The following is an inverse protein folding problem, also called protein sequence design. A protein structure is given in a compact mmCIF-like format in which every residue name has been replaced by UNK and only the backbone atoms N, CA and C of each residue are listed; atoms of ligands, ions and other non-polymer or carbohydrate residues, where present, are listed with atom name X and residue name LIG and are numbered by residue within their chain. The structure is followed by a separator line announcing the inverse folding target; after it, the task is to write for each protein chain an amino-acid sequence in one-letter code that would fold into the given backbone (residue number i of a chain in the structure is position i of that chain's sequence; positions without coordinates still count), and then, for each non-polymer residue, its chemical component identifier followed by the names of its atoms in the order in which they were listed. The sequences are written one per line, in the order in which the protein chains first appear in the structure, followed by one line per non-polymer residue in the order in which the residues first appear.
data_IF_841946780659
#
_entry.id   IF_841946780659
#
_cell.length_a   1.000
_cell.length_b   1.000
_cell.length_c   1.000
_cell.angle_alpha   90.00
_cell.angle_beta   90.00
_cell.angle_gamma   90.00
#
_symmetry.space_group_name_H-M   'P 1'
#
loop_
_entity.id
_entity.type
_entity.pdbx_description
1 polymer ?
#
# COMPACT_ATOMS: atom_id res chain seq x y z
N UNK A 1 33.60 -42.19 36.19
CA UNK A 1 32.69 -42.70 34.52
C UNK A 1 32.30 -41.45 34.01
N UNK A 2 32.14 -41.37 32.57
CA UNK A 2 32.31 -40.41 31.93
C UNK A 2 31.02 -39.82 32.00
N UNK A 3 30.65 -38.24 32.13
CA UNK A 3 29.68 -37.56 31.48
C UNK A 3 29.41 -37.58 30.01
N UNK A 4 28.67 -38.08 29.22
CA UNK A 4 27.93 -38.03 28.34
C UNK A 4 27.73 -36.19 27.83
N UNK A 5 28.75 -35.45 27.12
CA UNK A 5 28.64 -34.48 26.89
C UNK A 5 27.64 -34.83 25.73
N UNK A 6 26.35 -34.04 25.53
CA UNK A 6 25.73 -34.37 24.00
C UNK A 6 26.30 -33.17 23.21
N UNK A 7 26.75 -32.93 22.49
CA UNK A 7 26.90 -32.38 21.53
C UNK A 7 26.09 -31.35 20.48
N UNK A 8 25.99 -30.23 20.88
CA UNK A 8 24.86 -29.18 20.54
C UNK A 8 25.67 -29.16 19.51
N UNK A 9 26.16 -29.43 18.61
CA UNK A 9 26.29 -29.17 16.88
C UNK A 9 25.57 -27.42 16.71
N UNK A 10 26.12 -26.69 17.00
CA UNK A 10 26.10 -25.48 16.70
C UNK A 10 26.31 -25.67 15.54
N UNK A 11 25.01 -25.43 14.12
CA UNK A 11 25.22 -25.31 12.46
C UNK A 11 25.67 -23.69 12.48
N UNK A 12 26.77 -23.33 12.77
CA UNK A 12 27.06 -21.93 12.53
C UNK A 12 27.00 -22.51 10.91
N UNK A 13 25.98 -22.09 10.17
CA UNK A 13 26.07 -21.66 8.56
C UNK A 13 27.06 -20.50 8.32
N UNK A 14 27.95 -20.86 8.17
CA UNK A 14 28.63 -20.07 7.53
C UNK A 14 28.13 -19.41 6.23
N UNK A 15 27.83 -18.39 6.18
CA UNK A 15 26.96 -17.96 4.61
C UNK A 15 27.81 -17.21 4.40
N UNK A 16 28.31 -18.56 2.62
CA UNK A 16 28.50 -17.20 1.55
C UNK A 16 27.02 -16.32 1.06
N UNK A 17 27.08 -15.10 2.38
CA UNK A 17 25.83 -14.12 1.98
C UNK A 17 26.00 -14.00 0.47
N UNK A 18 25.10 -14.10 -0.18
CA UNK A 18 25.16 -14.03 -1.33
C UNK A 18 24.74 -12.11 -1.54
N UNK A 19 25.67 -11.66 -2.68
CA UNK A 19 26.05 -10.14 -3.42
C UNK A 19 24.20 -10.08 -3.18
N UNK A 20 23.19 -10.10 -2.64
CA UNK A 20 22.30 -9.85 -3.60
C UNK A 20 21.31 -9.07 -2.19
N UNK A 21 21.23 -8.20 -3.38
CA UNK A 21 19.71 -7.07 -2.07
C UNK A 21 18.25 -6.55 -2.74
N UNK A 22 17.40 -6.88 -1.88
CA UNK A 22 16.38 -6.18 -2.16
C UNK A 22 16.10 -4.97 -2.23
N UNK A 23 15.33 -4.05 -3.81
CA UNK A 23 14.86 -2.48 -3.78
C UNK A 23 13.25 -2.89 -3.93
N UNK A 24 12.59 -1.61 -3.78
CA UNK A 24 11.35 -1.22 -3.97
C UNK A 24 11.35 -0.10 -4.89
N UNK A 25 11.07 0.23 -6.19
CA UNK A 25 10.96 1.01 -6.61
C UNK A 25 9.53 1.26 -7.38
N UNK A 26 9.25 2.49 -7.01
CA UNK A 26 8.06 3.48 -7.11
C UNK A 26 8.17 3.97 -7.98
N UNK A 27 7.41 4.75 -8.69
CA UNK A 27 7.31 5.88 -9.72
C UNK A 27 7.99 7.17 -9.59
N UNK A 28 9.02 7.82 -9.89
CA UNK A 28 9.54 8.98 -9.28
C UNK A 28 8.88 10.02 -9.82
N UNK A 29 7.77 9.97 -10.89
CA UNK A 29 7.30 11.74 -11.06
C UNK A 29 5.77 11.05 -10.19
N UNK A 30 5.57 12.98 -9.55
CA UNK A 30 4.34 12.80 -9.12
C UNK A 30 2.86 12.27 -9.93
N UNK A 31 1.98 11.29 -9.09
CA UNK A 31 0.79 10.89 -10.28
C UNK A 31 -0.19 11.67 -9.63
N UNK A 32 -1.20 11.81 -10.39
CA UNK A 32 -2.60 12.36 -10.19
C UNK A 32 -3.29 11.82 -8.91
N UNK A 33 -4.44 12.62 -8.31
CA UNK A 33 -5.06 11.34 -7.18
C UNK A 33 -5.41 10.47 -7.67
N UNK A 34 -5.67 10.37 -8.99
CA UNK A 34 -6.75 8.56 -9.66
C UNK A 34 -5.96 8.12 -10.44
N UNK A 35 -4.88 7.96 -10.59
CA UNK A 35 -3.80 7.82 -11.20
C UNK A 35 -3.41 6.24 -10.29
N UNK A 36 -2.82 5.36 -11.00
CA UNK A 36 -2.94 3.83 -10.23
C UNK A 36 -0.89 3.94 -10.37
N UNK A 37 -0.66 3.99 -9.41
CA UNK A 37 0.59 3.54 -9.36
C UNK A 37 1.56 2.10 -9.43
N UNK A 38 2.53 1.83 -9.99
CA UNK A 38 2.85 0.71 -10.50
C UNK A 38 4.35 0.23 -9.69
N UNK A 39 4.49 -0.32 -9.05
CA UNK A 39 5.56 -0.59 -8.21
C UNK A 39 6.44 -1.92 -8.34
N UNK A 40 7.70 -1.69 -8.37
CA UNK A 40 8.68 -2.88 -8.58
C UNK A 40 9.40 -3.54 -7.56
N UNK A 41 9.24 -4.99 -6.90
CA UNK A 41 10.23 -5.20 -6.26
C UNK A 41 11.12 -5.76 -7.09
N UNK A 42 12.65 -5.91 -6.73
CA UNK A 42 13.98 -6.25 -7.19
C UNK A 42 14.81 -6.70 -6.79
N UNK A 43 15.68 -7.76 -7.17
CA UNK A 43 16.67 -8.29 -6.62
C UNK A 43 17.92 -8.15 -7.37
N UNK A 44 18.79 -7.34 -7.14
CA UNK A 44 19.87 -6.90 -7.10
C UNK A 44 20.97 -7.24 -6.94
N UNK A 45 22.57 -7.39 -7.34
CA UNK A 45 24.19 -7.49 -6.70
C UNK A 45 24.19 -8.98 -7.06
N UNK A 46 23.16 -10.07 -7.67
CA UNK A 46 23.49 -10.94 -8.25
C UNK A 46 24.27 -11.64 -9.50
N UNK A 47 25.44 -11.92 -9.21
CA UNK A 47 26.41 -12.68 -10.36
C UNK A 47 25.53 -13.52 -11.14
N UNK A 48 26.18 -13.48 -12.86
CA UNK A 48 25.64 -14.58 -13.76
C UNK A 48 25.07 -16.28 -13.15
N UNK A 49 26.51 -16.19 -12.29
CA UNK A 49 26.29 -17.30 -11.52
C UNK A 49 25.58 -17.86 -10.82
N UNK A 50 24.97 -16.65 -9.58
CA UNK A 50 24.40 -16.89 -8.99
C UNK A 50 22.83 -16.65 -9.29
N UNK A 51 22.17 -16.06 -10.30
CA UNK A 51 21.11 -16.13 -10.77
C UNK A 51 21.04 -17.64 -11.37
N UNK A 52 21.63 -18.28 -11.45
CA UNK A 52 21.66 -19.98 -11.72
C UNK A 52 20.70 -20.72 -10.49
N UNK A 53 20.68 -20.36 -9.23
CA UNK A 53 20.21 -20.30 -8.09
C UNK A 53 19.01 -20.42 -8.36
N UNK A 54 18.20 -19.12 -8.87
CA UNK A 54 16.56 -18.40 -9.54
C UNK A 54 16.30 -19.56 -10.34
N UNK A 55 16.87 -20.48 -10.79
CA UNK A 55 16.33 -21.71 -11.55
C UNK A 55 14.86 -22.50 -11.06
N UNK A 56 14.84 -22.56 -9.73
CA UNK A 56 13.97 -22.67 -9.12
C UNK A 56 14.19 -22.34 -7.60
N UNK A 57 13.13 -21.70 -7.06
CA UNK A 57 13.43 -20.88 -5.95
C UNK A 57 11.88 -20.31 -5.28
N UNK A 58 11.80 -19.98 -4.39
CA UNK A 58 10.58 -19.51 -3.27
C UNK A 58 11.10 -18.04 -2.90
N UNK A 59 9.80 -17.02 -3.02
CA UNK A 59 9.98 -16.08 -1.80
C UNK A 59 8.62 -16.01 -1.29
N UNK A 60 9.35 -15.12 -0.05
CA UNK A 60 7.41 -14.96 0.93
C UNK A 60 8.34 -13.60 1.53
N UNK A 61 7.53 -12.77 1.76
CA UNK A 61 7.45 -11.54 2.11
C UNK A 61 6.29 -10.73 2.71
N UNK A 62 6.31 -9.42 3.65
CA UNK A 62 5.62 -9.01 3.43
C UNK A 62 5.71 -7.72 2.80
N UNK A 63 4.64 -6.82 2.12
CA UNK A 63 4.81 -5.69 1.84
C UNK A 63 3.74 -4.93 3.28
N UNK A 64 4.22 -3.94 3.50
CA UNK A 64 3.36 -2.77 3.88
C UNK A 64 3.37 -1.40 3.13
N UNK A 65 2.38 -0.83 2.94
CA UNK A 65 1.86 0.62 2.45
C UNK A 65 1.00 1.29 3.35
N UNK A 66 0.80 2.41 3.13
CA UNK A 66 0.33 3.86 4.00
C UNK A 66 -1.07 3.15 4.20
N UNK A 67 -1.57 3.53 5.05
CA UNK A 67 -2.95 3.07 5.44
C UNK A 67 -4.07 3.54 3.93
N UNK A 68 -3.80 4.67 3.55
CA UNK A 68 -4.45 5.63 2.65
C UNK A 68 -4.14 5.21 1.46
N UNK A 69 -3.13 4.02 1.42
CA UNK A 69 -3.02 3.16 0.01
C UNK A 69 -3.62 2.07 -0.59
N UNK A 70 -4.53 1.77 -1.61
CA UNK A 70 -5.38 0.82 -1.54
C UNK A 70 -4.65 0.23 -2.51
N UNK A 71 -4.12 -1.16 -2.35
CA UNK A 71 -3.84 -2.26 -2.87
C UNK A 71 -4.62 -3.11 -4.28
N UNK A 72 -4.20 -2.56 -5.27
CA UNK A 72 -5.12 -2.86 -6.19
C UNK A 72 -5.18 -4.98 -6.86
N UNK A 73 -6.69 -5.42 -6.34
CA UNK A 73 -6.50 -6.67 -6.51
C UNK A 73 -6.23 -7.11 -7.51
N UNK A 74 -5.77 -8.21 -7.96
CA UNK A 74 -5.02 -9.03 -8.81
C UNK A 74 -3.78 -8.15 -9.26
N UNK A 75 -3.37 -7.11 -9.22
CA UNK A 75 -2.02 -6.66 -9.87
C UNK A 75 -0.92 -7.22 -9.35
N UNK A 76 -0.40 -8.16 -8.43
CA UNK A 76 0.53 -8.59 -8.32
C UNK A 76 1.04 -9.98 -9.24
N UNK A 77 2.20 -9.46 -10.04
CA UNK A 77 2.49 -10.25 -11.16
C UNK A 77 4.17 -10.43 -11.37
N UNK A 78 4.50 -11.41 -11.39
CA UNK A 78 6.42 -11.64 -11.14
C UNK A 78 6.61 -12.19 -12.79
N UNK A 79 7.60 -12.38 -13.24
CA UNK A 79 8.25 -12.85 -14.63
C UNK A 79 8.98 -14.23 -13.99
N UNK A 80 9.38 -14.15 -12.89
CA UNK A 80 10.21 -15.05 -12.07
C UNK A 80 9.35 -16.28 -11.97
N UNK A 81 8.08 -16.19 -10.79
CA UNK A 81 7.29 -17.44 -10.47
C UNK A 81 6.45 -17.52 -10.98
N UNK A 82 6.36 -19.16 -11.43
CA UNK A 82 5.05 -19.36 -12.49
C UNK A 82 4.00 -20.21 -11.79
N UNK A 83 2.86 -20.33 -12.27
CA UNK A 83 1.42 -20.97 -11.36
C UNK A 83 1.79 -22.63 -10.55
N UNK A 84 1.27 -22.25 -9.93
CA UNK A 84 1.22 -24.09 -8.71
C UNK A 84 1.04 -24.70 -9.88
N UNK A 85 0.02 -24.52 -10.44
CA UNK A 85 -0.33 -26.16 -11.93
C UNK A 85 0.87 -26.21 -12.66
N UNK A 86 1.67 -24.83 -13.72
CA UNK A 86 2.74 -25.29 -14.43
C UNK A 86 4.28 -26.17 -13.73
N UNK A 87 4.16 -25.54 -12.10
CA UNK A 87 5.07 -26.55 -11.16
C UNK A 87 4.64 -28.18 -10.95
N UNK A 88 3.59 -28.31 -10.85
CA UNK A 88 3.31 -29.81 -10.64
C UNK A 88 3.34 -30.35 -12.00
N UNK A 89 3.17 -29.82 -12.95
CA UNK A 89 3.20 -30.43 -14.45
C UNK A 89 4.85 -30.45 -15.46
N UNK A 90 5.63 -29.76 -14.61
CA UNK A 90 7.03 -29.57 -14.88
C UNK A 90 7.82 -30.93 -14.13
N UNK A 91 7.02 -31.37 -12.74
CA UNK A 91 7.87 -31.41 -11.77
C UNK A 91 8.14 -33.43 -12.25
N UNK A 92 7.62 -33.46 -13.40
CA UNK A 92 8.08 -35.20 -13.68
C UNK A 92 7.13 -36.29 -12.81
N UNK A 93 6.70 -37.84 -13.05
CA UNK A 93 6.13 -38.46 -12.30
C UNK A 93 7.11 -38.60 -10.93
N UNK A 94 8.32 -38.89 -10.76
CA UNK A 94 8.64 -39.19 -9.52
C UNK A 94 9.93 -38.72 -9.09
N UNK A 95 10.49 -38.26 -7.83
CA UNK A 95 9.25 -38.08 -7.09
C UNK A 95 8.19 -37.16 -7.05
N UNK A 96 7.10 -37.12 -7.28
CA UNK A 96 5.81 -36.49 -6.70
C UNK A 96 5.96 -36.35 -5.31
N UNK A 97 6.48 -35.02 -4.88
CA UNK A 97 6.03 -34.53 -3.84
C UNK A 97 4.69 -34.15 -3.30
N UNK A 98 3.45 -34.78 -3.89
CA UNK A 98 2.60 -34.61 -3.10
C UNK A 98 1.35 -35.55 -4.13
N UNK A 99 0.31 -36.74 -2.92
CA UNK A 99 -0.54 -37.24 -3.40
C UNK A 99 -1.87 -37.05 -2.90
N UNK A 100 -2.35 -35.59 -2.53
CA UNK A 100 -3.77 -35.00 -2.30
C UNK A 100 -4.35 -35.30 -3.82
N UNK A 101 -5.52 -34.47 -3.56
CA UNK A 101 -6.34 -33.77 -4.65
C UNK A 101 -5.86 -32.01 -4.14
N UNK A 102 -5.58 -31.58 -5.51
CA UNK A 102 -5.58 -30.08 -5.12
C UNK A 102 -6.94 -29.25 -5.22
N UNK A 103 -7.72 -29.20 -4.15
CA UNK A 103 -9.32 -28.99 -4.60
C UNK A 103 -9.31 -27.26 -4.94
N UNK A 104 -8.95 -26.75 -5.80
CA UNK A 104 -8.78 -25.55 -6.68
C UNK A 104 -8.04 -25.26 -7.39
N UNK A 105 -8.82 -24.62 -8.49
CA UNK A 105 -7.86 -24.05 -9.30
C UNK A 105 -6.98 -23.09 -9.39
N UNK A 106 -5.83 -23.44 -8.55
CA UNK A 106 -4.36 -22.78 -7.91
C UNK A 106 -3.65 -21.95 -9.42
N UNK A 107 -4.17 -20.83 -10.13
CA UNK A 107 -4.13 -20.31 -11.58
C UNK A 107 -2.85 -18.84 -11.31
N UNK A 108 -3.06 -18.92 -9.85
CA UNK A 108 -1.89 -17.80 -10.02
C UNK A 108 -0.40 -18.20 -9.16
N UNK A 109 0.97 -17.98 -9.60
CA UNK A 109 2.01 -18.61 -9.17
C UNK A 109 2.22 -17.70 -7.55
N UNK A 110 1.08 -17.11 -7.73
CA UNK A 110 1.40 -16.25 -6.02
C UNK A 110 0.25 -16.05 -5.45
N UNK A 111 0.23 -16.33 -3.81
CA UNK A 111 -0.60 -16.05 -2.77
C UNK A 111 -0.58 -14.99 -2.27
N UNK A 112 -2.17 -14.28 -2.37
CA UNK A 112 -1.79 -13.01 -1.79
C UNK A 112 -2.42 -13.26 -0.58
N UNK A 113 -1.99 -12.90 0.75
CA UNK A 113 -3.01 -12.67 1.97
C UNK A 113 -3.30 -11.48 2.24
N UNK A 114 -4.44 -11.06 2.06
CA UNK A 114 -4.83 -9.64 2.54
C UNK A 114 -5.80 -9.64 3.84
N UNK A 115 -5.01 -10.08 4.47
CA UNK A 115 -5.75 -10.51 6.02
C UNK A 115 -6.99 -9.50 6.60
N UNK A 116 -7.05 -8.85 5.65
CA UNK A 116 -8.28 -7.52 6.17
C UNK A 116 -7.66 -6.83 6.70
N UNK A 117 -5.94 -6.06 6.93
CA UNK A 117 -5.60 -5.38 7.90
C UNK A 117 -5.00 -4.58 6.73
N UNK A 118 -5.66 -3.36 6.71
CA UNK A 118 -5.61 -2.30 6.09
C UNK A 118 -3.62 -1.57 6.17
N UNK A 119 -3.57 -1.52 5.14
CA UNK A 119 -1.79 -1.03 4.83
C UNK A 119 -0.66 -2.50 4.96
N UNK A 120 -1.10 -3.69 4.84
CA UNK A 120 -0.44 -4.83 4.93
C UNK A 120 -0.91 -6.09 3.81
N UNK A 121 0.60 -6.36 3.11
CA UNK A 121 -0.29 -7.28 2.15
C UNK A 121 1.30 -8.32 2.24
N UNK A 122 0.50 -10.09 2.76
CA UNK A 122 1.41 -10.89 2.71
C UNK A 122 1.88 -11.70 0.90
N UNK A 123 2.92 -11.71 0.59
CA UNK A 123 3.39 -12.67 -0.56
C UNK A 123 4.09 -13.67 -0.40
N UNK A 124 3.53 -14.72 -1.11
CA UNK A 124 4.38 -15.72 -1.36
C UNK A 124 4.63 -16.58 -2.81
N UNK A 125 5.76 -17.27 -3.01
CA UNK A 125 5.46 -17.45 -4.34
C UNK A 125 6.57 -18.72 -4.57
N UNK A 126 6.24 -19.51 -5.48
CA UNK A 126 7.23 -20.48 -5.97
C UNK A 126 7.36 -20.80 -7.23
N UNK A 127 8.95 -21.41 -7.74
CA UNK A 127 8.88 -21.71 -9.33
C UNK A 127 9.55 -23.43 -8.57
N UNK A 128 9.40 -23.94 -10.01
CA UNK A 128 9.90 -25.70 -9.97
C UNK A 128 10.82 -26.05 -11.17
N UNK A 129 10.51 -24.94 -12.51
CA UNK A 129 11.15 -24.95 -13.38
C UNK A 129 11.70 -23.73 -14.19
N UNK A 130 13.19 -23.52 -14.58
CA UNK A 130 13.65 -22.29 -15.19
C UNK A 130 12.99 -22.29 -16.30
N UNK A 131 12.37 -21.16 -16.70
CA UNK A 131 11.78 -19.79 -17.67
C UNK A 131 13.25 -18.92 -18.03
N UNK A 132 13.44 -18.70 -19.26
CA UNK A 132 14.55 -17.84 -19.63
C UNK A 132 14.84 -16.84 -18.86
N UNK A 133 15.91 -16.90 -18.38
CA UNK A 133 16.51 -15.41 -18.22
C UNK A 133 16.12 -14.04 -18.12
N UNK A 134 15.02 -13.36 -17.18
CA UNK A 134 14.91 -12.11 -17.55
C UNK A 134 16.46 -11.32 -17.30
N UNK A 135 16.90 -10.57 -18.04
CA UNK A 135 17.90 -9.69 -18.11
C UNK A 135 17.49 -8.53 -17.21
N UNK A 136 16.23 -8.39 -16.11
CA UNK A 136 15.83 -7.71 -15.58
C UNK A 136 15.97 -8.01 -13.70
N UNK A 137 16.27 -7.51 -12.81
CA UNK A 137 16.08 -8.23 -11.71
C UNK A 137 14.49 -7.81 -11.01
N UNK A 138 13.46 -7.60 -12.01
CA UNK A 138 12.41 -7.28 -11.34
C UNK A 138 11.46 -8.46 -10.80
N UNK A 139 11.61 -8.50 -9.52
CA UNK A 139 11.40 -10.35 -8.88
C UNK A 139 9.54 -9.66 -8.76
N UNK A 140 9.27 -8.98 -8.60
CA UNK A 140 7.64 -8.57 -8.89
C UNK A 140 7.25 -7.39 -9.08
N UNK A 141 5.96 -7.14 -9.55
CA UNK A 141 5.22 -5.92 -9.67
C UNK A 141 4.19 -6.07 -9.70
N UNK A 142 3.92 -5.05 -8.65
CA UNK A 142 2.33 -4.72 -8.14
C UNK A 142 1.45 -3.35 -8.11
N UNK A 143 0.16 -3.18 -7.69
CA UNK A 143 -0.18 -1.55 -8.13
C UNK A 143 -1.01 -1.38 -6.90
N UNK A 144 -0.71 -0.07 -6.81
CA UNK A 144 -1.20 1.11 -5.69
C UNK A 144 -1.94 1.60 -6.31
N UNK A 145 -3.29 2.29 -5.59
CA UNK A 145 -3.97 3.79 -5.35
C UNK A 145 -4.40 4.12 -3.99
N UNK A 146 -4.54 5.44 -4.29
CA UNK A 146 -5.28 6.18 -3.14
C UNK A 146 -6.55 5.22 -3.07
N UNK A 147 -7.11 5.63 -1.59
CA UNK A 147 -8.51 5.49 -1.29
C UNK A 147 -9.51 6.85 -1.78
N UNK A 148 -10.43 6.12 -2.51
CA UNK A 148 -11.57 7.01 -2.54
C UNK A 148 -12.54 7.45 -1.43
N UNK A 149 -11.73 8.45 -0.55
CA UNK A 149 -12.27 9.03 0.93
C UNK A 149 -11.58 10.22 0.52
N UNK A 150 -12.44 11.24 1.21
CA UNK A 150 -12.35 12.83 1.40
C UNK A 150 -11.01 13.24 2.28
N UNK A 151 -10.58 12.58 3.15
CA UNK A 151 -9.65 12.39 3.88
C UNK A 151 -7.77 12.23 2.80
N UNK A 152 -8.11 12.32 2.48
CA UNK A 152 -6.51 11.39 1.47
C UNK A 152 -5.87 12.60 0.46
N UNK A 153 -4.78 13.33 1.40
CA UNK A 153 -4.27 14.35 0.58
C UNK A 153 -3.23 13.97 -0.73
N UNK A 154 -2.64 15.11 -1.49
CA UNK A 154 -1.72 15.04 -1.90
C UNK A 154 -0.28 14.83 -1.01
N UNK A 155 0.98 14.10 -1.35
CA UNK A 155 1.67 13.68 -0.32
C UNK A 155 2.47 12.44 -0.62
N UNK A 156 3.40 12.37 0.15
CA UNK A 156 4.70 10.96 -0.15
C UNK A 156 3.48 9.75 0.73
N UNK A 157 3.57 8.62 -0.25
CA UNK A 157 3.07 7.11 0.90
C UNK A 157 4.48 6.30 0.49
N UNK A 158 4.65 5.82 1.80
CA UNK A 158 5.60 5.01 2.15
C UNK A 158 5.22 3.72 1.90
N UNK A 159 6.59 2.81 0.88
CA UNK A 159 6.29 1.05 0.66
C UNK A 159 7.13 0.65 1.46
N UNK A 160 7.05 -0.21 1.93
CA UNK A 160 7.75 -1.19 3.02
C UNK A 160 8.03 -2.86 2.64
N UNK A 161 8.96 -3.71 2.43
CA UNK A 161 9.09 -4.87 2.41
C UNK A 161 10.05 -5.34 3.12
N UNK A 162 9.30 -6.39 3.57
CA UNK A 162 10.29 -6.76 5.02
C UNK A 162 9.96 -8.17 5.26
N UNK A 163 10.62 -9.18 5.84
CA UNK A 163 10.80 -10.37 6.19
C UNK A 163 9.03 -10.71 6.88
N UNK A 164 8.37 -11.50 6.12
CA UNK A 164 6.85 -12.17 6.67
C UNK A 164 7.28 -12.93 8.21
N UNK A 165 6.47 -12.35 9.46
CA UNK A 165 6.44 -13.28 10.42
C UNK A 165 5.13 -14.18 10.85
N UNK A 166 5.55 -15.80 10.96
CA UNK A 166 4.76 -16.77 10.80
C UNK A 166 4.36 -16.87 12.48
N UNK A 167 2.81 -17.43 12.55
CA UNK A 167 2.92 -17.43 13.92
C UNK A 167 1.90 -19.18 14.19
N UNK A 168 1.58 -19.73 13.26
CA UNK A 168 0.78 -21.03 13.23
C UNK A 168 1.96 -22.23 13.64
N UNK A 169 1.49 -22.42 14.89
CA UNK A 169 2.18 -23.11 16.14
C UNK A 169 1.92 -25.07 15.26
N UNK A 170 0.27 -25.37 14.72
CA UNK A 170 0.57 -26.46 13.52
C UNK A 170 1.36 -26.70 12.79
N UNK A 171 1.68 -25.64 12.34
CA UNK A 171 2.97 -25.88 11.54
C UNK A 171 4.24 -25.46 11.74
N UNK A 172 4.44 -25.62 13.31
CA UNK A 172 5.70 -25.50 13.45
C UNK A 172 6.45 -24.13 14.24
N UNK A 173 5.82 -23.12 14.14
CA UNK A 173 6.27 -21.79 14.23
C UNK A 173 5.76 -21.30 15.19
N UNK A 174 6.30 -20.47 15.87
CA UNK A 174 6.28 -20.04 17.55
C UNK A 174 5.23 -19.43 17.64
N UNK A 175 4.37 -19.68 18.89
CA UNK A 175 2.91 -18.42 19.02
C UNK A 175 3.01 -17.38 18.80
N UNK A 176 4.55 -16.70 19.36
CA UNK A 176 5.11 -15.28 19.65
C UNK A 176 5.73 -14.97 18.06
N UNK A 177 5.52 -15.58 17.27
CA UNK A 177 5.68 -15.45 15.60
C UNK A 177 7.28 -15.15 15.56
N UNK A 178 7.44 -15.85 13.87
CA UNK A 178 9.14 -16.01 13.87
C UNK A 178 9.31 -15.63 12.01
N UNK A 179 10.29 -14.86 11.87
CA UNK A 179 10.38 -14.24 10.63
C UNK A 179 10.81 -15.80 9.61
N UNK A 180 10.30 -15.78 8.20
CA UNK A 180 10.96 -16.67 7.66
C UNK A 180 12.06 -16.13 6.40
N UNK A 181 12.41 -16.71 5.69
CA UNK A 181 13.60 -16.14 4.52
C UNK A 181 13.31 -15.85 3.78
N UNK A 182 13.57 -14.95 2.29
CA UNK A 182 12.57 -14.02 1.98
C UNK A 182 12.91 -14.36 0.51
N UNK A 183 13.51 -14.78 0.14
CA UNK A 183 14.37 -15.66 -0.89
C UNK A 183 14.82 -16.88 -0.72
N UNK A 184 14.55 -18.32 -1.26
CA UNK A 184 15.28 -19.22 -1.58
C UNK A 184 15.60 -19.77 -2.79
N UNK A 185 16.67 -19.61 -3.13
CA UNK A 185 16.91 -20.53 -4.28
C UNK A 185 17.05 -21.80 -4.40
N UNK A 186 17.67 -22.68 -5.55
CA UNK A 186 18.27 -24.12 -5.49
C UNK A 186 19.18 -24.18 -6.28
N UNK A 187 20.10 -25.00 -5.72
CA UNK A 187 21.54 -25.34 -6.53
C UNK A 187 21.53 -26.46 -7.66
N UNK A 188 21.29 -25.87 -8.94
CA UNK A 188 21.11 -27.07 -10.30
C UNK A 188 22.10 -28.06 -10.28
N UNK A 189 23.13 -28.57 -9.06
CA UNK A 189 24.21 -29.22 -9.21
C UNK A 189 23.80 -30.05 -7.58
N UNK A 190 22.86 -29.75 -7.01
CA UNK A 190 22.39 -30.67 -5.85
C UNK A 190 21.44 -31.57 -5.99
N UNK A 191 20.96 -32.63 -5.59
CA UNK A 191 19.37 -33.14 -5.12
C UNK A 191 18.65 -32.79 -4.17
N UNK A 192 17.71 -32.28 -4.44
CA UNK A 192 16.47 -31.52 -3.45
C UNK A 192 17.21 -32.00 -1.77
N UNK A 193 17.72 -33.61 -1.22
CA UNK A 193 18.00 -33.70 -0.36
C UNK A 193 19.58 -33.57 0.00
N UNK A 194 20.22 -33.10 -0.53
CA UNK A 194 21.43 -32.99 0.10
C UNK A 194 21.30 -31.79 0.71
N UNK A 195 22.48 -31.37 1.86
CA UNK A 195 23.23 -30.25 2.58
C UNK A 195 23.05 -29.14 1.26
N UNK A 196 22.35 -27.81 1.60
CA UNK A 196 22.41 -26.55 0.76
C UNK A 196 22.05 -26.97 -0.28
N UNK A 197 21.31 -27.66 -0.71
CA UNK A 197 20.22 -27.78 -2.32
C UNK A 197 19.49 -26.06 -2.63
N UNK A 198 19.10 -25.96 -1.40
CA UNK A 198 18.06 -24.56 -1.06
C UNK A 198 18.88 -23.34 -0.44
N UNK A 199 19.88 -22.82 -1.23
CA UNK A 199 20.44 -22.00 -0.76
C UNK A 199 19.65 -20.51 -0.27
N UNK A 200 19.89 -20.23 0.84
CA UNK A 200 19.04 -18.71 1.08
C UNK A 200 19.84 -17.11 0.46
N UNK A 201 18.99 -16.47 -0.49
CA UNK A 201 19.54 -15.81 -1.28
C UNK A 201 19.39 -14.39 -0.46
N UNK A 202 17.90 -14.23 0.14
CA UNK A 202 18.06 -13.05 0.59
C UNK A 202 17.42 -13.87 2.13
N UNK A 203 18.07 -13.50 3.64
CA UNK A 203 17.63 -13.64 4.73
C UNK A 203 16.29 -13.29 5.40
N UNK A 204 16.06 -14.04 6.24
CA UNK A 204 15.33 -13.31 7.08
C UNK A 204 15.37 -12.43 8.34
N UNK A 205 16.79 -11.96 8.45
CA UNK A 205 16.86 -11.26 8.90
C UNK A 205 17.55 -9.18 8.34
N UNK A 206 17.36 -9.71 7.01
CA UNK A 206 17.23 -8.36 6.10
C UNK A 206 16.50 -7.40 6.62
N UNK A 207 17.14 -5.83 6.68
CA UNK A 207 16.11 -4.79 7.30
C UNK A 207 15.06 -4.57 6.29
N UNK A 208 14.15 -4.08 6.86
CA UNK A 208 13.16 -3.33 6.01
C UNK A 208 13.30 -2.42 4.94
N UNK A 209 12.89 -2.70 3.44
CA UNK A 209 13.69 -2.65 2.41
C UNK A 209 12.12 -1.16 2.39
N UNK A 210 12.58 -0.05 2.75
CA UNK A 210 11.60 0.82 2.86
C UNK A 210 11.75 2.83 2.49
N UNK A 211 12.99 2.67 1.26
CA UNK A 211 13.15 3.62 0.56
C UNK A 211 12.50 4.37 -0.39
N UNK A 212 11.20 3.51 -0.68
CA UNK A 212 10.29 3.93 -1.49
C UNK A 212 8.90 4.79 -1.40
N UNK A 213 8.29 5.59 -1.94
CA UNK A 213 7.23 5.83 -2.25
C UNK A 213 6.69 6.34 -3.28
N UNK A 214 5.48 6.62 -3.12
CA UNK A 214 4.38 6.76 -4.37
C UNK A 214 4.00 8.50 -4.12
N UNK A 215 4.28 9.25 -4.81
CA UNK A 215 4.18 10.83 -4.56
C UNK A 215 2.81 11.09 -5.30
N UNK A 216 1.56 11.12 -4.47
CA UNK A 216 0.72 12.00 -5.63
C UNK A 216 0.55 13.86 -5.11
N UNK A 217 0.15 14.27 -6.54
CA UNK A 217 -0.19 15.52 -6.35
C UNK A 217 -1.56 15.82 -6.09
N UNK A 218 -1.37 16.85 -5.70
CA UNK A 218 -3.17 17.38 -5.80
C UNK A 218 -3.11 17.99 -7.50
N UNK A 219 -4.31 17.47 -7.82
CA UNK A 219 -4.20 18.53 -9.25
C UNK A 219 -4.64 19.76 -9.17
N UNK A 220 -4.22 20.64 -9.98
CA UNK A 220 -4.17 22.54 -9.95
C UNK A 220 -5.56 22.72 -10.03
N UNK A 221 -6.53 21.92 -10.44
CA UNK A 221 -8.16 22.22 -10.31
C UNK A 221 -8.66 21.44 -9.08
N UNK A 222 -8.52 20.33 -8.60
CA UNK A 222 -9.19 19.90 -7.74
C UNK A 222 -8.26 18.85 -6.52
N UNK A 223 -8.03 19.21 -5.32
CA UNK A 223 -7.38 18.79 -4.15
C UNK A 223 -8.14 16.93 -3.68
N UNK A 224 -9.10 16.72 -4.05
CA UNK A 224 -9.65 15.97 -3.24
C UNK A 224 -9.98 14.73 -4.48
N UNK A 225 -9.81 13.63 -3.78
CA UNK A 225 -9.82 12.26 -4.82
C UNK A 225 -11.49 11.89 -4.45
N UNK A 226 -12.50 12.30 -5.61
CA UNK A 226 -13.63 11.52 -5.71
C UNK A 226 -14.48 11.97 -4.47
N UNK A 227 -14.23 12.79 -4.56
CA UNK A 227 -14.80 15.04 -3.77
C UNK A 227 -14.76 15.60 -4.71
N UNK A 228 -15.47 16.18 -5.95
CA UNK A 228 -15.27 17.29 -7.14
C UNK A 228 -15.62 18.30 -6.58
N UNK A 229 -15.63 19.09 -5.48
CA UNK A 229 -15.76 20.10 -4.86
C UNK A 229 -15.24 20.87 -3.58
N UNK A 230 -14.53 19.92 -2.79
CA UNK A 230 -14.25 19.56 -1.58
C UNK A 230 -14.82 19.94 -0.80
N UNK A 231 -15.66 19.63 -0.74
CA UNK A 231 -16.83 19.80 0.47
C UNK A 231 -16.77 18.99 1.66
N UNK A 232 -16.35 17.92 1.84
CA UNK A 232 -16.29 16.73 2.70
C UNK A 232 -17.20 15.72 2.24
N UNK A 233 -17.90 15.82 1.57
CA UNK A 233 -19.05 14.24 1.05
C UNK A 233 -18.27 13.90 -0.53
N UNK A 234 -18.29 13.01 -0.53
CA UNK A 234 -17.86 12.09 -1.70
C UNK A 234 -18.53 11.96 -3.05
N UNK A 235 -18.49 12.31 -4.28
CA UNK A 235 -19.32 12.19 -4.91
C UNK A 235 -20.36 10.93 -5.37
N UNK A 236 -19.89 10.24 -4.71
CA UNK A 236 -21.17 8.99 -5.28
C UNK A 236 -21.75 9.11 -3.71
N UNK A 237 -21.83 9.49 -2.90
CA UNK A 237 -23.07 10.25 -1.79
C UNK A 237 -23.50 11.54 -2.12
N UNK A 238 -23.39 11.75 -3.52
CA UNK A 238 -24.30 13.23 -3.96
C UNK A 238 -24.43 13.14 -5.16
N UNK A 239 -26.52 12.51 -4.79
CA UNK A 239 -26.72 12.07 -6.10
C UNK A 239 -27.56 13.11 -7.03
N UNK A 240 -26.92 14.52 -6.78
CA UNK A 240 -27.58 15.29 -7.48
C UNK A 240 -29.48 15.32 -8.02
N UNK A 241 -30.31 15.00 -7.18
CA UNK A 241 -31.40 14.23 -7.60
C UNK A 241 -32.03 15.55 -6.76
N UNK A 242 -31.59 16.61 -6.05
CA UNK A 242 -32.38 17.47 -5.28
C UNK A 242 -33.30 17.14 -4.24
N UNK A 243 -33.02 15.89 -3.65
CA UNK A 243 -33.49 15.22 -2.44
C UNK A 243 -32.76 14.52 -1.38
N UNK A 244 -33.36 14.70 -0.63
CA UNK A 244 -32.29 14.27 0.57
C UNK A 244 -32.41 13.12 1.28
N UNK A 245 -31.76 11.98 1.34
CA UNK A 245 -32.50 10.68 1.37
C UNK A 245 -31.75 9.98 3.05
N UNK A 246 -30.75 10.17 2.84
CA UNK A 246 -29.78 9.86 3.98
C UNK A 246 -28.43 10.84 3.65
N UNK A 247 -27.39 10.57 4.77
CA UNK A 247 -25.93 10.69 4.58
C UNK A 247 -25.27 9.84 2.95
N UNK A 248 -25.94 8.93 2.99
CA UNK A 248 -24.94 8.14 1.57
C UNK A 248 -25.92 8.44 0.87
N UNK A 249 -26.86 9.37 0.76
CA UNK A 249 -27.96 9.90 -0.82
C UNK A 249 -28.69 11.20 -0.17
N UNK A 250 -26.97 11.84 -0.11
CA UNK A 250 -27.52 13.52 0.15
C UNK A 250 -28.38 14.27 -0.90
N UNK A 251 -28.23 13.93 -1.62
CA UNK A 251 -29.40 14.66 -3.47
C UNK A 251 -28.28 16.07 -3.20
N UNK A 252 -27.63 16.33 -3.06
CA UNK A 252 -26.39 17.74 -3.66
C UNK A 252 -25.94 17.51 -4.51
N UNK A 253 -25.26 18.51 -5.04
CA UNK A 253 -24.67 18.51 -6.39
C UNK A 253 -23.08 18.82 -6.21
N UNK A 254 -22.28 17.43 -7.10
CA UNK A 254 -21.02 17.04 -6.71
C UNK A 254 -20.19 17.79 -7.11
N UNK A 255 -20.41 18.93 -7.57
CA UNK A 255 -19.63 19.91 -7.99
C UNK A 255 -20.03 21.03 -7.78
N UNK A 256 -20.84 21.66 -6.38
CA UNK A 256 -20.97 22.86 -5.65
C UNK A 256 -20.87 22.17 -4.15
N UNK A 257 -20.01 22.89 -3.37
CA UNK A 257 -19.97 22.83 -2.04
C UNK A 257 -20.80 23.11 -1.32
N UNK A 258 -21.82 24.39 -2.08
CA UNK A 258 -22.69 24.80 -1.13
C UNK A 258 -24.30 24.32 -1.79
N UNK A 259 -24.97 23.41 -1.62
CA UNK A 259 -25.56 23.13 -2.88
C UNK A 259 -27.06 23.99 -2.70
N UNK A 260 -27.14 24.57 -1.72
CA UNK A 260 -28.80 25.24 -1.23
C UNK A 260 -28.16 26.83 -1.35
N UNK A 261 -26.73 27.22 -1.47
CA UNK A 261 -26.36 28.33 -1.56
C UNK A 261 -26.78 29.44 0.01
N UNK A 262 -26.28 28.61 1.20
CA UNK A 262 -26.70 29.71 2.52
C UNK A 262 -25.36 29.70 3.43
N UNK A 263 -24.13 29.38 2.51
CA UNK A 263 -23.09 29.93 2.97
C UNK A 263 -22.50 28.82 3.71
N UNK A 264 -22.85 27.56 3.97
CA UNK A 264 -22.38 26.54 4.64
C UNK A 264 -22.03 25.01 3.85
N UNK A 265 -20.87 24.38 3.88
CA UNK A 265 -20.97 22.93 3.01
C UNK A 265 -21.77 21.91 3.38
N UNK A 266 -22.13 21.38 1.83
CA UNK A 266 -23.13 20.42 2.15
C UNK A 266 -22.58 19.69 3.37
N UNK A 267 -21.25 19.15 3.03
CA UNK A 267 -20.36 17.70 4.58
C UNK A 267 -20.83 18.61 5.60
N UNK A 268 -20.55 19.74 5.82
CA UNK A 268 -20.54 20.31 7.29
C UNK A 268 -22.09 19.94 7.77
N UNK A 269 -23.06 20.11 6.89
CA UNK A 269 -24.62 20.02 7.32
C UNK A 269 -24.98 18.56 7.53
N UNK A 270 -24.45 17.61 6.28
CA UNK A 270 -25.47 16.77 6.64
C UNK A 270 -24.89 15.35 7.97
N UNK A 271 -24.54 15.91 8.95
CA UNK A 271 -24.40 15.66 10.06
C UNK A 271 -25.32 16.36 11.30
N UNK A 272 -25.63 17.52 10.69
CA UNK A 272 -26.92 18.90 11.76
C UNK A 272 -27.86 18.82 11.17
N UNK A 273 -27.90 19.38 9.61
CA UNK A 273 -28.79 20.13 8.83
C UNK A 273 -29.45 19.28 7.54
N UNK A 274 -30.56 19.94 6.79
CA UNK A 274 -30.52 19.40 5.44
C UNK A 274 -29.86 19.88 4.46
N UNK A 275 -28.49 19.57 3.96
CA UNK A 275 -28.04 20.27 2.82
C UNK A 275 -28.51 21.12 1.30
N UNK A 276 -29.66 20.72 1.30
CA UNK A 276 -30.48 21.15 0.60
C UNK A 276 -31.65 21.89 0.66
N UNK A 277 -31.49 23.26 2.20
CA UNK A 277 -32.44 23.72 2.86
C UNK A 277 -32.10 24.75 3.38
N UNK A 278 -31.94 26.61 2.62
CA UNK A 278 -31.57 27.63 3.55
C UNK A 278 -31.76 27.44 4.84
N UNK A 279 -30.39 27.39 5.32
CA UNK A 279 -30.84 27.38 7.13
C UNK A 279 -29.75 27.96 7.61
N UNK A 280 -29.36 29.60 6.97
CA UNK A 280 -28.50 30.27 7.78
C UNK A 280 -28.14 30.61 9.82
N UNK A 281 -29.21 29.56 10.15
CA UNK A 281 -29.45 29.40 11.61
C UNK A 281 -29.17 27.64 12.08
N UNK A 282 -28.75 27.02 10.83
CA UNK A 282 -28.11 25.81 11.24
C UNK A 282 -26.76 25.87 11.75
N UNK A 283 -26.97 25.35 13.42
CA UNK A 283 -25.66 25.79 13.92
C UNK A 283 -24.92 24.47 14.37
N UNK A 284 -23.81 24.39 13.38
CA UNK A 284 -23.02 23.53 12.97
C UNK A 284 -21.42 23.79 14.55
N UNK A 285 -21.48 22.54 15.18
CA UNK A 285 -20.83 22.49 16.62
C UNK A 285 -19.05 22.66 16.57
N UNK A 286 -18.61 23.71 16.39
CA UNK A 286 -16.93 24.16 15.75
C UNK A 286 -17.19 25.02 14.96
N UNK A 287 -18.38 25.97 14.26
CA UNK A 287 -17.97 26.67 13.03
C UNK A 287 -18.26 27.90 13.83
N UNK A 288 -17.83 28.97 14.59
CA UNK A 288 -17.83 29.97 15.16
C UNK A 288 -17.88 31.16 14.22
N UNK A 289 -18.92 31.83 13.70
CA UNK A 289 -19.17 32.86 12.21
C UNK A 289 -18.12 33.73 12.41
N UNK A 290 -16.88 33.42 11.47
CA UNK A 290 -15.58 33.97 10.98
C UNK A 290 -14.36 33.46 10.67
N UNK A 291 -14.66 31.86 10.95
CA UNK A 291 -14.01 30.53 10.83
C UNK A 291 -13.95 30.72 9.11
N UNK A 292 -13.03 30.68 8.00
CA UNK A 292 -13.24 30.85 6.49
C UNK A 292 -12.20 29.66 6.08
N UNK A 293 -11.52 29.04 6.63
CA UNK A 293 -10.31 28.15 6.51
C UNK A 293 -10.39 26.61 7.03
N UNK A 294 -11.49 26.06 7.99
CA UNK A 294 -11.88 25.35 8.68
C UNK A 294 -10.92 24.76 9.82
N UNK A 295 -9.90 25.20 10.40
CA UNK A 295 -9.11 25.08 11.32
C UNK A 295 -9.68 24.98 12.91
N UNK A 296 -10.75 25.01 12.60
CA UNK A 296 -11.21 25.43 14.44
C UNK A 296 -10.59 26.79 15.05
N UNK A 297 -9.34 27.59 14.79
CA UNK A 297 -9.59 28.83 15.00
C UNK A 297 -9.74 29.90 14.27
N UNK A 298 -10.46 31.42 15.13
CA UNK A 298 -10.69 31.91 15.13
C UNK A 298 -9.27 33.00 15.19
N UNK A 299 -8.44 33.23 13.69
CA UNK A 299 -7.20 33.62 14.16
C UNK A 299 -7.29 35.39 13.40
N UNK A 300 -6.29 35.75 13.77
CA UNK A 300 -5.89 37.23 13.64
C UNK A 300 -6.12 37.03 11.87
N UNK A 301 -5.47 35.90 11.25
CA UNK A 301 -5.47 35.96 9.87
C UNK A 301 -6.79 35.79 9.06
N UNK A 302 -7.99 35.43 9.91
CA UNK A 302 -8.93 35.09 9.46
C UNK A 302 -10.47 36.77 9.25
N UNK A 303 -9.40 37.07 9.74
CA UNK A 303 -9.74 38.34 10.07
C UNK A 303 -9.41 39.70 9.23
N UNK A 304 -8.44 39.43 8.60
CA UNK A 304 -7.90 39.94 7.34
C UNK A 304 -8.08 39.80 6.22
N UNK A 305 -8.76 38.49 5.72
CA UNK A 305 -9.55 38.11 4.44
C UNK A 305 -10.71 38.94 4.39
N UNK A 306 -11.58 38.97 5.28
CA UNK A 306 -12.57 39.71 5.35
C UNK A 306 -12.95 41.15 5.29
N UNK A 307 -11.98 41.60 5.56
CA UNK A 307 -10.99 43.06 5.62
C UNK A 307 -11.07 43.48 4.25
N UNK A 308 -11.88 43.21 3.24
CA UNK A 308 -11.50 44.26 1.66
C UNK A 308 -11.16 45.51 1.76
N UNK A 309 -9.71 45.88 1.83
CA UNK A 309 -9.06 47.07 2.18
C UNK A 309 -9.14 47.86 1.02
N UNK A 310 -10.03 47.64 0.10
CA UNK A 310 -10.70 48.57 -1.22
C UNK A 310 -11.46 49.57 -0.80
N UNK A 311 -12.32 49.57 0.08
CA UNK A 311 -13.02 50.44 0.11
C UNK A 311 -13.37 51.75 1.15
N UNK A 312 -12.30 52.18 2.08
CA UNK A 312 -12.32 53.09 2.99
C UNK A 312 -10.89 54.28 1.98
N UNK A 313 -11.38 55.61 2.44
CA UNK A 313 -10.67 56.69 2.05
C UNK A 313 -9.50 57.00 2.65
N UNK A 314 -8.77 57.25 2.15
CA UNK A 314 -7.49 57.39 2.63
C UNK A 314 -7.32 58.93 3.24
N UNK A 315 -8.17 58.89 4.21
CA UNK A 315 -7.89 60.45 4.99
C UNK A 315 -8.35 60.07 6.57
N UNK A 316 -8.71 59.23 6.84
CA UNK A 316 -8.95 58.95 7.86
C UNK A 316 -7.97 57.96 9.01
N UNK A 317 -7.30 57.64 8.56
CA UNK A 317 -6.02 57.28 9.38
C UNK A 317 -5.09 58.02 10.37
N UNK A 318 -4.19 57.76 11.04
CA UNK A 318 -3.45 58.36 12.48
C UNK A 318 -2.55 57.74 12.04
N UNK A 319 -1.09 58.71 12.32
CA UNK A 319 -0.01 58.40 11.73
C UNK A 319 0.93 57.04 12.73
N UNK A 320 -0.20 56.50 13.45
CA UNK A 320 0.37 55.08 14.29
C UNK A 320 -0.29 53.97 13.21
N UNK A 321 -1.33 54.06 12.01
CA UNK A 321 -1.93 53.27 11.48
C UNK A 321 -1.45 53.23 9.78
N UNK A 322 -0.55 53.89 9.38
CA UNK A 322 -0.29 54.12 8.50
C UNK A 322 0.82 52.95 8.18
#
# INVERSE_FOLDING_TARGET
MKKFMILFVCLIFVGNAFGATLTVDAPEEALGMTEIATIEIRLDGLTDTEKTYMGSSGAAFTIEYDENLLYVPDSLNTTFFDTFQAQFTAAGTSPNPYTGPVNGIYSSPVVVNNDDIAGKTMVAAARCTPTSTSSENILFTFQVQLQDTSDVKAGDYNITVKPTILNNTDAGYSADGEPIDVVVGSDPNKQPTDEGAYPVIIAKNMSPVGNSKVTYKADETHPCPGDSDCDGLLDSVETNTGVYVSPQNTGTDPNNEDTDDDGKKDGDEVEHCNPLVKDPECVIPGCVNGDVNGDSEVTAADAVSAFNLSLLPSSSWTEAQK
#
